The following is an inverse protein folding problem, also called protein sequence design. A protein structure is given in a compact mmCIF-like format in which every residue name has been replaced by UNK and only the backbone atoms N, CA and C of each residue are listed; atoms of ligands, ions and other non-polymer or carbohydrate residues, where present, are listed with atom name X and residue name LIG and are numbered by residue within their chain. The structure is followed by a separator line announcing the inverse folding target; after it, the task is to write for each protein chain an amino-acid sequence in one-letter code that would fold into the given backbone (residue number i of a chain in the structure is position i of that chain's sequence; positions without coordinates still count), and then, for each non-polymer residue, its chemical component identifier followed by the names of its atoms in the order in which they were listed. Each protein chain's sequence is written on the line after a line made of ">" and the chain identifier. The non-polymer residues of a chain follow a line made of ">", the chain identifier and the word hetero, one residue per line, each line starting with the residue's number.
data_IF_045769994869
#
_entry.id   IF_045769994869
#
_cell.length_a   1.000
_cell.length_b   1.000
_cell.length_c   1.000
_cell.angle_alpha   90.00
_cell.angle_beta   90.00
_cell.angle_gamma   90.00
#
_symmetry.space_group_name_H-M   'P 1'
#
loop_
_entity.id
_entity.type
_entity.pdbx_description
1 polymer ?
#
# COMPACT_ATOMS: atom_id res chain seq x y z
N UNK A 1 10.81 9.80 7.21
CA UNK A 1 11.30 8.50 6.68
C UNK A 1 10.69 8.39 5.29
N UNK A 2 11.06 8.20 4.41
CA UNK A 2 10.75 7.43 3.36
C UNK A 2 10.57 6.44 2.76
N UNK A 3 9.34 5.63 2.55
CA UNK A 3 9.00 4.11 2.96
C UNK A 3 8.63 4.15 1.04
N UNK A 4 9.32 2.96 0.34
CA UNK A 4 8.61 2.53 -0.59
C UNK A 4 8.40 1.13 -1.00
N UNK A 5 7.33 0.49 -1.37
CA UNK A 5 7.43 -1.00 -2.00
C UNK A 5 8.99 -1.36 -2.82
N UNK A 6 9.94 -2.07 -2.06
CA UNK A 6 11.28 -2.42 -2.67
C UNK A 6 10.92 -3.77 -3.59
N UNK A 7 11.54 -3.47 -5.04
CA UNK A 7 11.20 -4.93 -5.50
C UNK A 7 11.37 -6.12 -4.47
N UNK A 8 11.28 -7.03 -4.27
CA UNK A 8 10.81 -8.21 -3.40
C UNK A 8 12.42 -8.99 -4.23
N UNK A 9 12.94 -9.43 -4.05
CA UNK A 9 13.93 -10.38 -4.16
C UNK A 9 12.69 -11.71 -3.82
N UNK A 10 12.20 -12.69 -4.75
CA UNK A 10 11.72 -13.64 -4.46
C UNK A 10 12.18 -14.58 -3.88
N UNK A 11 11.64 -14.75 -2.33
CA UNK A 11 11.94 -15.61 -2.01
C UNK A 11 10.75 -16.51 -1.74
N UNK A 12 11.12 -17.73 -2.63
CA UNK A 12 9.90 -18.90 -2.57
C UNK A 12 8.96 -19.34 -1.80
N UNK A 13 7.96 -18.90 -1.72
CA UNK A 13 7.09 -19.79 -1.29
C UNK A 13 6.90 -20.18 0.73
N UNK A 14 6.16 -18.84 1.00
CA UNK A 14 6.05 -19.26 2.44
C UNK A 14 4.46 -18.20 2.62
N UNK A 15 3.44 -18.90 2.02
CA UNK A 15 2.29 -18.48 2.20
C UNK A 15 1.71 -18.60 4.08
N UNK A 16 1.55 -17.18 4.62
CA UNK A 16 1.21 -16.67 5.57
C UNK A 16 0.19 -17.02 5.98
N UNK A 17 -0.40 -18.21 5.65
CA UNK A 17 -1.70 -18.60 6.17
C UNK A 17 -2.43 -17.75 7.64
N UNK A 18 -2.20 -16.41 7.75
CA UNK A 18 -3.16 -15.99 8.36
C UNK A 18 -4.13 -16.87 8.89
N UNK A 19 -4.41 -17.69 10.27
CA UNK A 19 -5.77 -18.55 9.92
C UNK A 19 -6.74 -18.10 9.63
N UNK A 20 -7.63 -18.92 9.23
CA UNK A 20 -9.04 -19.43 8.47
C UNK A 20 -9.76 -17.95 8.30
N UNK A 21 -9.30 -16.95 8.45
CA UNK A 21 -10.12 -15.30 7.86
C UNK A 21 -10.14 -15.72 6.01
N UNK A 22 -11.81 -15.85 5.80
CA UNK A 22 -11.98 -15.74 4.84
C UNK A 22 -11.54 -14.82 3.56
N UNK A 23 -11.18 -15.02 2.53
CA UNK A 23 -10.35 -13.82 1.44
C UNK A 23 -11.44 -12.66 2.10
N UNK A 24 -10.55 -11.48 2.40
CA UNK A 24 -11.60 -10.44 2.54
C UNK A 24 -12.07 -9.71 0.49
N UNK A 25 -13.27 -9.82 0.48
CA UNK A 25 -13.58 -9.43 -0.36
C UNK A 25 -13.32 -8.39 -1.39
N UNK A 26 -12.42 -8.47 -1.72
CA UNK A 26 -11.57 -6.90 -2.61
C UNK A 26 -12.07 -6.78 -3.78
N UNK A 27 -13.37 -7.14 -4.30
CA UNK A 27 -13.89 -7.12 -5.89
C UNK A 27 -14.86 -5.99 -5.82
N UNK A 28 -15.50 -5.28 -4.63
CA UNK A 28 -16.59 -4.68 -4.30
C UNK A 28 -16.15 -3.08 -4.73
N UNK A 29 -15.14 -2.90 -5.09
CA UNK A 29 -15.28 -1.26 -5.05
C UNK A 29 -15.41 -0.83 -6.98
N UNK A 30 -15.66 0.03 -7.66
CA UNK A 30 -15.90 0.47 -8.55
C UNK A 30 -15.95 1.76 -8.88
N UNK A 31 -15.73 2.53 -10.02
CA UNK A 31 -16.13 3.63 -10.08
C UNK A 31 -16.84 4.34 -9.32
N UNK A 32 -18.33 3.72 -9.17
CA UNK A 32 -18.75 4.50 -8.51
C UNK A 32 -19.20 5.40 -7.14
N UNK A 33 -17.93 4.11 -6.44
CA UNK A 33 -17.57 4.17 -4.92
C UNK A 33 -16.96 5.67 -5.02
N UNK A 34 -16.13 6.14 -5.77
CA UNK A 34 -15.49 7.41 -5.61
C UNK A 34 -16.49 8.47 -6.32
N UNK A 35 -16.08 9.94 -6.02
CA UNK A 35 -16.19 11.01 -6.21
C UNK A 35 -17.07 10.86 -7.61
N UNK A 36 -18.14 11.78 -8.21
CA UNK A 36 -18.44 11.41 -9.44
C UNK A 36 -17.38 12.94 -10.68
N UNK A 37 -16.71 11.89 -11.44
CA UNK A 37 -15.80 12.36 -12.62
C UNK A 37 -16.52 12.26 -13.84
N UNK A 38 -15.87 13.18 -15.09
CA UNK A 38 -16.24 13.34 -16.27
C UNK A 38 -15.06 12.26 -17.06
N UNK A 39 -15.45 11.41 -17.54
CA UNK A 39 -14.44 10.82 -18.42
C UNK A 39 -13.57 11.78 -19.07
N UNK A 40 -12.54 11.48 -19.76
CA UNK A 40 -11.99 12.23 -20.77
C UNK A 40 -11.70 11.32 -22.10
N UNK A 41 -12.00 11.34 -23.15
CA UNK A 41 -11.53 10.68 -24.47
C UNK A 41 -9.90 10.28 -24.96
N UNK A 42 -9.15 9.08 -24.52
CA UNK A 42 -8.09 9.17 -24.88
C UNK A 42 -7.31 8.53 -23.29
N UNK A 43 -7.99 8.99 -22.70
CA UNK A 43 -7.75 8.33 -21.33
C UNK A 43 -8.02 7.10 -20.30
N UNK A 44 -7.41 6.02 -20.16
CA UNK A 44 -7.13 4.98 -18.79
C UNK A 44 -7.85 5.33 -17.57
N UNK A 45 -8.80 5.06 -17.21
CA UNK A 45 -9.35 5.40 -15.56
C UNK A 45 -9.03 3.71 -14.94
N UNK A 46 -8.53 3.86 -13.78
CA UNK A 46 -8.41 2.36 -12.77
C UNK A 46 -8.27 2.38 -11.79
N UNK A 47 -9.26 1.95 -10.58
CA UNK A 47 -9.48 1.87 -9.45
C UNK A 47 -8.81 0.28 -9.23
N UNK A 48 -7.97 0.92 -7.81
CA UNK A 48 -7.17 -0.13 -7.53
C UNK A 48 -7.17 0.15 -5.30
N UNK A 49 -6.76 -1.30 -5.06
CA UNK A 49 -6.79 -1.30 -3.76
C UNK A 49 -4.93 -0.62 -3.65
N UNK A 50 -4.85 0.68 -3.02
CA UNK A 50 -3.68 1.43 -3.22
C UNK A 50 -2.67 0.81 -2.06
N UNK A 51 -3.61 0.45 -0.78
CA UNK A 51 -2.68 0.04 0.66
C UNK A 51 -3.35 -0.58 1.78
N UNK A 52 -3.12 -2.03 2.82
CA UNK A 52 -3.93 -2.44 3.52
C UNK A 52 -3.42 -1.49 4.99
N UNK A 53 -3.93 -1.67 6.12
CA UNK A 53 -3.53 -1.96 7.24
C UNK A 53 -2.87 -3.18 7.78
N UNK A 54 -2.20 -3.87 6.81
CA UNK A 54 -1.50 -5.50 6.78
C UNK A 54 0.19 -4.63 7.04
N UNK A 55 0.57 -5.67 7.70
CA UNK A 55 2.18 -6.02 7.51
C UNK A 55 2.25 -6.41 5.98
N UNK A 56 3.27 -5.33 5.67
CA UNK A 56 3.35 -5.72 4.04
C UNK A 56 5.11 -6.06 4.42
N UNK A 57 5.59 -7.04 3.09
CA UNK A 57 6.66 -7.66 2.45
C UNK A 57 7.70 -7.10 2.91
N UNK A 58 7.58 -5.92 3.26
CA UNK A 58 9.42 -5.01 3.55
C UNK A 58 8.86 -5.04 4.90
N UNK A 59 7.98 -5.61 5.75
CA UNK A 59 7.92 -5.67 7.33
C UNK A 59 7.90 -3.98 7.62
N UNK A 60 6.53 -2.96 6.46
CA UNK A 60 6.41 -1.91 7.81
C UNK A 60 4.28 -2.13 7.76
N UNK A 61 4.02 -2.01 8.39
CA UNK A 61 2.73 -1.81 9.19
C UNK A 61 1.96 -0.67 9.46
N UNK A 62 0.66 -0.38 8.87
CA UNK A 62 0.21 0.77 8.76
C UNK A 62 -1.05 0.99 9.54
N UNK A 63 -0.95 1.19 10.80
CA UNK A 63 -2.10 1.38 11.72
C UNK A 63 -3.24 2.03 11.13
N UNK A 64 -4.43 1.30 11.81
CA UNK A 64 -5.72 1.42 11.07
C UNK A 64 -6.26 3.22 11.15
N UNK A 65 -6.00 3.64 12.30
CA UNK A 65 -6.02 5.04 12.71
C UNK A 65 -4.92 6.22 11.82
N UNK A 66 -4.10 5.38 11.13
CA UNK A 66 -2.80 6.17 10.43
C UNK A 66 -3.43 6.21 9.02
N UNK A 67 -3.89 5.11 8.77
CA UNK A 67 -4.67 5.32 7.36
C UNK A 67 -5.51 6.18 6.70
N UNK A 68 -6.11 5.92 7.95
CA UNK A 68 -7.56 6.72 8.31
C UNK A 68 -7.65 8.64 8.26
N UNK A 69 -6.72 8.46 8.99
CA UNK A 69 -6.13 10.08 8.80
C UNK A 69 -5.22 10.41 7.58
N UNK A 70 -4.91 10.04 7.07
CA UNK A 70 -3.79 10.05 6.02
C UNK A 70 -4.29 9.80 4.35
N UNK A 71 -5.27 9.42 4.60
CA UNK A 71 -5.76 8.72 2.93
C UNK A 71 -6.17 9.66 1.92
N UNK A 72 -6.08 10.88 2.64
CA UNK A 72 -6.71 11.85 1.25
C UNK A 72 -5.67 12.06 0.50
N UNK A 73 -4.18 12.14 1.28
CA UNK A 73 -2.62 12.44 0.99
C UNK A 73 -2.32 12.44 -0.33
N UNK A 74 -3.14 11.41 -0.51
CA UNK A 74 -3.38 10.50 -2.33
C UNK A 74 -3.66 11.70 -3.44
N UNK A 75 -4.47 12.18 -2.58
CA UNK A 75 -5.43 13.24 -4.20
C UNK A 75 -4.69 14.31 -4.55
N UNK A 76 -4.20 14.12 -5.99
CA UNK A 76 -3.54 14.94 -6.79
C UNK A 76 -2.09 14.95 -6.83
N UNK A 77 -1.72 13.26 -6.49
CA UNK A 77 -0.26 12.79 -6.33
C UNK A 77 -0.25 12.07 -7.40
N UNK A 78 0.91 12.48 -8.25
CA UNK A 78 1.23 11.38 -9.16
C UNK A 78 1.30 10.38 -9.57
N UNK A 79 0.79 9.75 -10.66
CA UNK A 79 1.43 7.53 -10.88
C UNK A 79 2.74 7.67 -11.64
N UNK A 80 3.75 6.68 -10.93
CA UNK A 80 4.61 6.45 -11.94
C UNK A 80 4.73 5.03 -11.96
N UNK A 81 6.13 4.79 -12.73
CA UNK A 81 6.04 3.18 -13.26
C UNK A 81 7.38 2.88 -12.39
N UNK A 82 6.94 1.68 -11.28
CA UNK A 82 8.36 0.89 -10.78
C UNK A 82 9.40 1.98 -9.87
N UNK A 83 8.47 2.70 -9.07
CA UNK A 83 8.47 3.56 -7.87
C UNK A 83 10.00 4.76 -9.36
N UNK A 84 10.28 5.29 -10.44
CA UNK A 84 10.77 5.48 -10.89
C UNK A 84 10.39 7.28 -11.04
N UNK A 85 10.35 7.85 -9.61
CA UNK A 85 9.85 9.47 -9.27
C UNK A 85 10.76 10.22 -9.21
N UNK A 86 12.40 9.67 -9.30
CA UNK A 86 13.09 10.65 -9.34
C UNK A 86 13.00 12.14 -9.89
N UNK A 87 12.05 11.96 -11.29
CA UNK A 87 11.71 13.25 -12.54
C UNK A 87 10.23 13.31 -12.25
N UNK A 88 9.61 14.70 -12.21
CA UNK A 88 8.04 14.62 -11.99
C UNK A 88 8.35 14.32 -13.82
N UNK A 89 8.75 14.69 -15.02
CA UNK A 89 8.76 14.20 -16.37
C UNK A 89 7.90 12.78 -16.35
N UNK A 90 8.51 11.92 -15.53
CA UNK A 90 8.48 10.44 -15.15
C UNK A 90 6.67 10.04 -14.95
N UNK A 91 6.20 11.11 -14.72
CA UNK A 91 4.61 10.98 -14.16
C UNK A 91 3.95 10.51 -15.37
N UNK A 92 2.94 9.01 -15.30
CA UNK A 92 1.99 8.74 -16.22
C UNK A 92 1.18 8.71 -16.15
N UNK A 93 0.16 9.79 -14.93
CA UNK A 93 -1.24 10.29 -14.81
C UNK A 93 -1.37 10.74 -13.55
N UNK A 94 -2.36 10.59 -12.60
CA UNK A 94 -2.63 11.43 -11.05
C UNK A 94 -3.47 10.66 -10.86
N UNK A 95 -3.64 10.67 -9.63
CA UNK A 95 -4.68 10.03 -8.40
C UNK A 95 -6.11 11.14 -8.31
N UNK A 96 -7.03 10.67 -8.59
CA UNK A 96 -8.14 11.89 -9.01
C UNK A 96 -8.97 11.90 -8.05
N UNK A 97 -9.21 10.79 -6.76
CA UNK A 97 -9.50 10.56 -5.94
C UNK A 97 -9.07 9.33 -5.27
N UNK A 98 -9.48 9.34 -4.05
CA UNK A 98 -8.87 8.28 -2.44
C UNK A 98 -10.08 7.91 -1.15
N UNK A 99 -10.84 6.77 -1.34
CA UNK A 99 -11.85 6.96 -0.63
C UNK A 99 -11.17 5.53 0.48
N UNK A 100 -11.40 5.64 1.74
CA UNK A 100 -11.23 4.23 2.58
C UNK A 100 -12.39 3.60 3.12
N UNK A 101 -11.35 2.54 3.56
CA UNK A 101 -12.65 1.38 4.08
C UNK A 101 -12.56 0.80 5.62
N UNK A 102 -13.24 0.48 6.01
CA UNK A 102 -13.00 -0.34 7.08
C UNK A 102 -13.41 -1.96 7.20
N UNK A 103 -13.16 -3.17 7.06
CA UNK A 103 -14.12 -4.65 7.10
C UNK A 103 -13.65 -5.03 8.95
N UNK A 104 -14.72 -5.52 9.03
CA UNK A 104 -14.11 -6.43 10.50
C UNK A 104 -14.44 -8.01 9.85
N UNK A 105 -12.96 -8.22 10.42
CA UNK A 105 -12.89 -9.82 10.04
C UNK A 105 -13.45 -10.69 10.90
N UNK A 106 -13.86 -12.12 10.58
CA UNK A 106 -14.65 -13.06 11.30
C UNK A 106 -13.37 -13.29 12.72
N UNK A 107 -12.30 -12.96 13.03
CA UNK A 107 -11.68 -12.43 13.99
C UNK A 107 -12.15 -11.57 15.06
N UNK A 108 -12.62 -10.57 14.69
CA UNK A 108 -13.36 -9.67 15.37
C UNK A 108 -11.97 -8.27 14.97
N UNK A 109 -10.73 -8.63 14.41
CA UNK A 109 -9.80 -7.71 13.79
C UNK A 109 -10.12 -6.78 12.60
N UNK A 110 -10.17 -5.64 12.72
CA UNK A 110 -10.46 -4.59 11.65
C UNK A 110 -8.96 -4.36 10.18
N UNK A 111 -9.68 -4.80 9.59
CA UNK A 111 -8.80 -4.47 8.18
C UNK A 111 -9.26 -3.63 7.69
N UNK A 112 -8.38 -2.65 7.46
CA UNK A 112 -8.54 -1.39 6.95
C UNK A 112 -8.03 -1.43 5.16
N UNK A 113 -8.61 -0.65 4.75
CA UNK A 113 -7.68 -0.41 2.89
C UNK A 113 -8.14 1.46 2.44
N UNK A 114 -7.18 1.46 1.90
CA UNK A 114 -7.46 2.74 1.08
C UNK A 114 -7.71 2.19 -0.03
N UNK A 115 -8.23 2.46 -1.19
CA UNK A 115 -8.73 2.56 -2.70
C UNK A 115 -8.09 4.05 -3.48
N UNK A 116 -7.63 4.08 -4.39
CA UNK A 116 -7.33 4.83 -5.23
C UNK A 116 -8.18 5.04 -6.77
N UNK A 117 -8.69 6.41 -7.14
CA UNK A 117 -9.07 6.22 -8.42
C UNK A 117 -8.04 7.18 -9.43
N UNK A 118 -7.66 6.17 -10.13
CA UNK A 118 -6.18 6.86 -11.31
C UNK A 118 -6.44 7.59 -12.74
N UNK A 119 -6.35 8.02 -13.14
CA UNK A 119 -6.21 8.57 -14.73
C UNK A 119 -4.85 8.51 -15.74
N UNK A 120 -4.52 7.64 -16.59
CA UNK A 120 -3.26 7.62 -17.21
C UNK A 120 -3.74 8.12 -18.19
N UNK A 121 -2.71 8.88 -19.21
CA UNK A 121 -3.03 9.31 -20.53
C UNK A 121 -2.26 7.93 -21.41
N UNK A 122 -3.15 7.43 -21.96
CA UNK A 122 -3.40 6.36 -22.66
C UNK A 122 -3.02 6.81 -24.22
N UNK A 123 -3.06 8.29 -24.76
CA UNK A 123 -2.75 8.75 -25.83
C UNK A 123 -1.14 8.70 -25.61
N UNK A 124 -0.75 9.77 -24.43
CA UNK A 124 0.85 9.84 -24.26
C UNK A 124 1.44 8.77 -24.02
N UNK A 125 1.15 8.09 -23.20
CA UNK A 125 1.52 6.13 -23.40
C UNK A 125 0.39 5.03 -23.36
N UNK A 126 0.60 4.71 -24.85
CA UNK A 126 -0.32 3.73 -24.80
C UNK A 126 0.06 2.32 -24.99
N UNK A 127 1.51 2.40 -24.93
CA UNK A 127 1.82 0.62 -24.23
C UNK A 127 1.50 0.70 -22.98
N UNK A 128 1.79 1.81 -21.62
CA UNK A 128 1.49 1.76 -20.56
C UNK A 128 -0.27 1.08 -20.59
N UNK A 129 -0.91 1.85 -20.77
CA UNK A 129 -2.38 1.62 -21.04
C UNK A 129 -2.54 -0.06 -21.65
N UNK A 130 -1.85 -0.08 -22.65
CA UNK A 130 -2.69 -1.69 -23.32
C UNK A 130 -1.55 -2.65 -22.25
N UNK A 131 -0.78 -2.45 -21.50
CA UNK A 131 -0.15 -3.67 -20.44
C UNK A 131 -1.00 -3.80 -19.17
N UNK A 132 -1.34 -2.57 -19.04
CA UNK A 132 -2.65 -2.51 -17.55
C UNK A 132 -3.96 -3.28 -18.27
N UNK A 133 -4.42 -2.57 -19.35
CA UNK A 133 -5.82 -3.45 -19.98
C UNK A 133 -5.38 -4.77 -19.76
N UNK A 134 -4.52 -4.93 -20.39
CA UNK A 134 -4.39 -6.71 -20.71
C UNK A 134 -3.59 -7.29 -19.06
N UNK A 135 -3.75 -6.90 -18.13
CA UNK A 135 -3.07 -7.39 -17.07
C UNK A 135 -2.07 -7.71 -16.72
N UNK A 136 -0.71 -7.22 -17.96
CA UNK A 136 0.51 -7.96 -17.85
C UNK A 136 1.09 -6.89 -16.57
N UNK A 137 0.27 -5.46 -15.87
CA UNK A 137 0.54 -4.76 -15.10
C UNK A 137 -0.68 -4.27 -14.58
N UNK A 138 -0.63 -5.01 -13.57
CA UNK A 138 -1.79 -5.77 -12.49
C UNK A 138 -1.59 -5.32 -11.23
N UNK A 139 -0.70 -4.85 -10.34
CA UNK A 139 -0.87 -4.34 -9.47
C UNK A 139 -0.17 -2.61 -9.31
N UNK A 140 -0.21 -2.52 -8.01
CA UNK A 140 0.26 -0.78 -7.15
C UNK A 140 1.11 -0.87 -6.53
N UNK A 141 1.76 -0.10 -6.06
CA UNK A 141 2.63 0.31 -4.42
C UNK A 141 3.27 1.78 -4.59
N UNK A 142 2.68 2.04 -3.46
CA UNK A 142 2.60 3.99 -3.03
C UNK A 142 4.24 3.94 -2.18
N UNK A 143 4.27 5.43 -2.38
CA UNK A 143 5.62 5.84 -1.89
C UNK A 143 4.98 6.88 -0.80
N UNK A 144 5.67 6.84 0.53
CA UNK A 144 4.76 7.27 1.89
C UNK A 144 6.30 7.99 2.27
N UNK A 145 6.02 9.15 3.02
CA UNK A 145 6.76 10.00 4.18
C UNK A 145 6.07 9.13 5.25
N UNK A 146 6.81 9.19 6.58
CA UNK A 146 6.27 8.76 7.70
C UNK A 146 7.11 9.81 8.53
N UNK A 147 6.33 10.53 9.58
CA UNK A 147 6.95 11.31 10.68
C UNK A 147 8.38 9.95 11.67
N UNK A 148 7.80 9.28 11.70
CA UNK A 148 8.88 7.85 12.14
C UNK A 148 8.30 6.60 11.96
N UNK A 149 8.53 5.71 12.92
CA UNK A 149 8.26 4.27 12.70
C UNK A 149 8.03 3.56 14.54
N UNK A 150 7.22 2.99 14.87
CA UNK A 150 7.32 2.46 16.42
C UNK A 150 7.58 1.03 15.97
N UNK A 151 8.63 0.34 16.92
CA UNK A 151 9.07 -0.98 16.61
C UNK A 151 7.53 -1.72 17.11
N UNK A 152 7.40 -2.77 16.46
CA UNK A 152 6.15 -3.90 17.07
C UNK A 152 6.48 -4.58 18.29
N UNK A 153 7.99 -4.62 18.65
CA UNK A 153 8.37 -5.74 19.48
C UNK A 153 8.29 -4.91 21.10
N UNK A 154 9.08 -3.68 20.93
CA UNK A 154 9.52 -2.72 22.30
C UNK A 154 8.58 -1.52 22.36
N UNK A 155 7.58 -1.29 21.20
CA UNK A 155 7.57 0.08 21.02
C UNK A 155 8.23 1.79 21.29
N UNK A 156 9.67 0.89 20.90
CA UNK A 156 10.61 2.50 20.73
C UNK A 156 10.35 3.11 19.52
N UNK A 157 9.80 4.58 19.58
CA UNK A 157 10.01 5.10 18.51
C UNK A 157 10.61 5.68 17.93
N UNK A 158 11.43 5.32 16.38
CA UNK A 158 12.14 6.44 15.80
C UNK A 158 12.11 7.19 14.66
N UNK A 159 12.24 8.44 14.78
CA UNK A 159 12.19 9.23 13.69
C UNK A 159 13.05 9.34 12.14
N UNK A 160 14.39 8.39 12.76
CA UNK A 160 15.27 8.37 12.06
C UNK A 160 15.95 6.93 12.51
N UNK A 161 16.63 6.00 11.02
CA UNK A 161 17.28 5.30 11.13
C UNK A 161 18.27 4.79 12.68
N UNK A 162 19.00 6.00 12.72
CA UNK A 162 19.95 5.92 14.15
C UNK A 162 19.29 5.98 15.43
N UNK A 163 17.82 6.21 15.92
CA UNK A 163 17.16 6.15 15.94
C UNK A 163 16.66 4.64 16.47
N UNK A 164 16.63 3.75 15.70
CA UNK A 164 16.14 2.35 16.03
C UNK A 164 16.62 1.58 17.13
N UNK A 165 15.94 1.05 17.78
CA UNK A 165 16.31 0.00 18.66
C UNK A 165 17.01 -1.27 18.01
N UNK A 166 17.49 -1.91 18.58
CA UNK A 166 18.28 -3.28 17.96
C UNK A 166 17.07 -4.07 17.21
N UNK A 167 16.13 -4.51 17.57
CA UNK A 167 15.20 -5.23 17.09
C UNK A 167 14.59 -5.00 15.22
N UNK A 168 14.66 -3.50 15.18
CA UNK A 168 15.10 -3.26 13.57
C UNK A 168 15.75 -3.31 12.65
N UNK A 169 17.48 -3.13 13.09
CA UNK A 169 18.19 -3.70 12.20
C UNK A 169 17.93 -5.16 12.16
N UNK A 170 18.19 -5.75 13.20
CA UNK A 170 18.74 -7.32 13.50
C UNK A 170 17.51 -8.40 13.08
N UNK A 171 16.06 -8.28 13.35
CA UNK A 171 15.09 -8.70 13.61
C UNK A 171 13.83 -8.48 12.74
N UNK A 172 14.47 -7.30 12.31
CA UNK A 172 12.86 -7.13 11.36
C UNK A 172 12.75 -8.64 10.40
N UNK A 173 11.11 -8.50 10.48
CA UNK A 173 11.01 -9.81 9.63
C UNK A 173 10.92 -10.99 10.70
N UNK A 174 10.92 -11.05 11.58
CA UNK A 174 11.47 -12.48 12.40
C UNK A 174 10.52 -12.13 13.50
N UNK A 175 9.77 -13.55 14.16
CA UNK A 175 9.51 -13.51 15.32
C UNK A 175 9.97 -13.89 16.35
N UNK A 176 9.89 -12.95 17.61
CA UNK A 176 10.63 -12.86 18.67
C UNK A 176 9.56 -13.19 20.18
N UNK A 177 9.73 -13.77 20.80
CA UNK A 177 9.14 -13.72 22.37
C UNK A 177 9.59 -12.05 22.76
N UNK A 178 8.04 -11.69 23.23
CA UNK A 178 8.06 -10.47 24.37
C UNK A 178 7.34 -10.39 24.88
N UNK A 179 7.52 -9.51 26.15
CA UNK A 179 6.16 -9.76 27.15
C UNK A 179 5.29 -8.52 26.96
N UNK A 180 4.17 -9.28 26.68
CA UNK A 180 2.99 -7.90 26.73
C UNK A 180 1.93 -8.19 28.06
N UNK A 181 1.98 -7.03 28.52
CA UNK A 181 1.06 -7.16 30.23
C UNK A 181 1.36 -8.42 31.19
N UNK A 182 2.59 -8.67 31.38
CA UNK A 182 3.16 -9.83 31.75
C UNK A 182 2.97 -11.56 31.70
N UNK A 183 2.80 -11.48 30.24
CA UNK A 183 2.59 -12.55 29.31
C UNK A 183 3.50 -12.24 28.32
N UNK A 184 4.16 -13.83 27.94
CA UNK A 184 5.04 -14.15 26.76
C UNK A 184 4.27 -14.50 26.01
N UNK A 185 4.72 -14.00 24.94
CA UNK A 185 3.84 -13.89 23.66
C UNK A 185 4.99 -13.58 22.37
N UNK A 186 4.56 -14.48 21.19
CA UNK A 186 5.35 -14.83 19.95
C UNK A 186 5.07 -12.94 19.31
N UNK A 187 5.82 -12.69 18.44
CA UNK A 187 5.19 -11.11 18.20
C UNK A 187 6.33 -10.98 16.85
N UNK A 188 5.48 -10.41 15.66
CA UNK A 188 6.51 -9.88 14.47
C UNK A 188 7.02 -9.40 14.60
N UNK A 189 8.29 -9.07 14.17
CA UNK A 189 8.98 -7.12 14.39
C UNK A 189 8.84 -6.90 13.04
N UNK A 190 8.57 -6.06 13.30
CA UNK A 190 8.26 -4.77 12.17
C UNK A 190 8.01 -3.22 12.34
N UNK A 191 8.22 -2.30 11.36
CA UNK A 191 8.27 -1.01 11.40
C UNK A 191 6.60 -0.33 11.46
N UNK A 192 5.81 0.00 12.85
CA UNK A 192 4.51 0.27 12.24
C UNK A 192 4.68 1.95 12.04
N UNK A 193 4.46 2.26 11.38
CA UNK A 193 4.42 3.48 10.63
C UNK A 193 3.67 4.82 11.31
N UNK A 194 4.30 6.05 11.62
CA UNK A 194 3.46 6.99 12.15
C UNK A 194 3.18 8.18 11.07
N UNK A 195 2.03 8.96 11.24
CA UNK A 195 1.47 9.70 10.01
C UNK A 195 2.32 9.67 8.67
N UNK A 196 1.53 8.76 7.66
CA UNK A 196 1.97 8.55 6.80
C UNK A 196 1.36 9.97 5.91
N UNK A 197 2.64 10.12 5.31
CA UNK A 197 1.83 11.46 3.41
C UNK A 197 2.18 10.00 2.52
N UNK A 198 1.16 10.10 1.70
CA UNK A 198 0.98 9.24 0.40
C UNK A 198 1.79 10.18 -0.51
N UNK A 199 3.03 10.11 -1.22
CA UNK A 199 3.41 11.10 -2.09
C UNK A 199 3.34 10.79 -3.76
N UNK A 200 2.92 9.47 -3.81
CA UNK A 200 2.66 8.74 -5.47
C UNK A 200 1.97 7.63 -4.98
N UNK A 201 1.80 7.12 -6.35
CA UNK A 201 1.18 5.74 -6.43
C UNK A 201 1.80 4.71 -7.97
N UNK A 202 2.71 3.85 -7.64
CA UNK A 202 3.01 3.21 -9.17
C UNK A 202 2.32 2.18 -9.15
N UNK A 203 2.21 1.72 -10.86
CA UNK A 203 2.38 0.65 -11.00
C UNK A 203 3.46 -0.07 -11.29
N UNK A 204 3.32 -1.66 -10.63
CA UNK A 204 4.67 -2.05 -10.71
C UNK A 204 3.88 -3.72 -10.70
N UNK A 205 4.97 -4.76 -11.41
CA UNK A 205 4.93 -6.11 -11.36
C UNK A 205 4.96 -6.97 -9.86
N UNK A 206 5.66 -6.63 -9.35
CA UNK A 206 5.45 -6.70 -7.49
C UNK A 206 5.44 -5.92 -6.58
N UNK A 207 3.95 -5.79 -6.19
CA UNK A 207 3.40 -5.19 -5.05
C UNK A 207 4.00 -5.25 -3.51
N UNK A 208 4.70 -4.40 -2.93
CA UNK A 208 5.13 -4.82 -1.23
C UNK A 208 3.41 -5.01 -0.63
N UNK A 209 2.55 -4.39 -0.71
CA UNK A 209 1.37 -5.09 -0.44
C UNK A 209 0.17 -5.96 -1.17
N UNK A 210 0.76 -7.22 -0.96
CA UNK A 210 -0.21 -8.61 -1.68
C UNK A 210 -1.22 -8.36 -1.81
N UNK A 211 -2.03 -7.19 -0.98
CA UNK A 211 -3.71 -6.88 -1.75
C UNK A 211 -3.64 -5.19 -2.73
N UNK A 212 -2.88 -4.81 -2.97
CA UNK A 212 -2.72 -4.35 -3.55
C UNK A 212 -2.43 -3.81 -5.41
N UNK A 213 -4.06 -4.88 -5.70
CA UNK A 213 -4.34 -4.73 -6.95
C UNK A 213 -5.25 -3.76 -7.65
N UNK A 214 -4.91 -3.86 -9.10
CA UNK A 214 -6.17 -3.16 -10.02
C UNK A 214 -7.57 -3.65 -10.40
N UNK A 215 -8.43 -3.47 -9.52
CA UNK A 215 -10.23 -3.69 -9.19
C UNK A 215 -10.53 -3.55 -10.35
N UNK A 216 -10.72 -2.07 -11.32
CA UNK A 216 -11.71 -1.95 -12.30
C UNK A 216 -10.82 -1.31 -13.20
N UNK A 217 -10.92 -1.03 -14.63
CA UNK A 217 -10.04 -0.20 -15.72
C UNK A 217 -11.11 -0.43 -16.80
N UNK A 218 -10.62 1.14 -17.13
CA UNK A 218 -11.88 1.86 -18.12
C UNK A 218 -11.11 2.66 -19.24
N UNK A 219 -11.27 2.31 -20.55
CA UNK A 219 -10.24 3.14 -21.52
C UNK A 219 -11.82 3.81 -22.08
N UNK A 220 -11.88 5.59 -22.27
CA UNK A 220 -12.57 6.23 -22.88
C UNK A 220 -12.30 6.41 -23.95
#
# INVERSE_FOLDING_TARGET
>A
MIKFGAPTISLMGRSMTAGNDQPIDLHNVTFEDFKPFTPEKGFLYVASRAISSRVNANYDGWPVDQIKKSYKTFVGRPIYVEHNNSDPDRARGVILDAIYRETKLASGIIDASVYCLMEVDANTFPKLASSIENGQLNAVSMGADVDGTQCSACGKYASKPSEFCSHIPRLKGRNVTVYKAGKRVESLVYESCINPNFFELSFVFEPADESAWLLQKKRY
#
